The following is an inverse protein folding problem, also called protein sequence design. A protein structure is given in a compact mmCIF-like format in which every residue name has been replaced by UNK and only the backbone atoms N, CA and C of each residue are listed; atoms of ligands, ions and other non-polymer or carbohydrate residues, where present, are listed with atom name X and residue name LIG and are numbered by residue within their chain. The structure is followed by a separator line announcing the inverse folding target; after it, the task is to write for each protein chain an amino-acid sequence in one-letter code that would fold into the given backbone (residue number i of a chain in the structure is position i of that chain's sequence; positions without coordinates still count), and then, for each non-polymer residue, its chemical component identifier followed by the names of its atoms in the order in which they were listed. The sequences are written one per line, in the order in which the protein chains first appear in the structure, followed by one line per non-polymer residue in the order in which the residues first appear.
data_IF_830535490332
#
_entry.id   IF_830535490332
#
_cell.length_a   1.000
_cell.length_b   1.000
_cell.length_c   1.000
_cell.angle_alpha   90.00
_cell.angle_beta   90.00
_cell.angle_gamma   90.00
#
_symmetry.space_group_name_H-M   'P 1'
#
loop_
_entity.id
_entity.type
_entity.pdbx_description
1 polymer ?
#
# COMPACT_ATOMS: atom_id res chain seq x y z
N UNK A 1 19.08 10.69 -25.20
CA UNK A 1 20.41 10.91 -24.60
C UNK A 1 21.45 11.62 -25.41
N UNK A 2 22.88 12.17 -25.14
CA UNK A 2 23.82 11.80 -25.78
C UNK A 2 24.55 10.96 -25.81
N UNK A 3 23.79 9.96 -24.91
CA UNK A 3 25.01 8.98 -24.19
C UNK A 3 23.50 7.53 -24.91
N UNK A 4 23.13 8.19 -26.24
CA UNK A 4 22.19 6.79 -27.07
C UNK A 4 21.55 6.17 -25.71
N UNK A 5 21.14 6.20 -24.93
CA UNK A 5 19.97 5.53 -23.72
C UNK A 5 19.10 6.41 -23.89
N UNK A 6 17.95 5.77 -24.19
CA UNK A 6 16.58 5.95 -24.34
C UNK A 6 16.04 6.76 -22.99
N UNK A 7 15.33 7.88 -23.60
CA UNK A 7 13.89 8.34 -22.17
C UNK A 7 13.07 7.22 -21.81
N UNK A 8 12.57 7.89 -20.69
CA UNK A 8 11.96 7.14 -20.20
C UNK A 8 10.22 6.52 -21.36
N UNK A 9 10.12 7.74 -21.68
CA UNK A 9 9.10 7.38 -22.58
C UNK A 9 9.07 5.95 -24.07
N UNK A 10 10.37 5.72 -24.33
CA UNK A 10 10.42 5.50 -25.18
C UNK A 10 11.20 3.71 -25.02
N UNK A 11 11.70 3.64 -23.16
CA UNK A 11 11.49 2.66 -22.55
C UNK A 11 10.88 2.04 -22.40
N UNK A 12 9.96 2.02 -21.74
CA UNK A 12 8.97 1.89 -20.58
C UNK A 12 8.31 1.01 -22.09
N UNK A 13 7.51 1.59 -22.77
CA UNK A 13 7.44 0.89 -24.19
C UNK A 13 7.69 -0.69 -24.72
N UNK A 14 9.13 -0.04 -24.89
CA UNK A 14 9.93 -1.52 -25.31
C UNK A 14 10.26 -2.45 -24.05
N UNK A 15 10.65 -2.22 -22.89
CA UNK A 15 10.59 -2.93 -21.67
C UNK A 15 9.28 -3.92 -21.26
N UNK A 16 7.92 -3.34 -21.40
CA UNK A 16 6.78 -3.60 -21.57
C UNK A 16 6.51 -4.58 -22.25
N UNK A 17 6.67 -4.27 -23.33
CA UNK A 17 6.73 -5.06 -24.80
C UNK A 17 7.65 -6.63 -24.21
N UNK A 18 8.83 -6.54 -24.22
CA UNK A 18 9.91 -7.42 -24.04
C UNK A 18 9.50 -8.38 -22.92
N UNK A 19 8.66 -7.70 -21.78
CA UNK A 19 8.81 -8.42 -20.43
C UNK A 19 7.30 -9.23 -20.00
N UNK A 20 6.67 -9.00 -21.61
CA UNK A 20 5.30 -9.04 -21.70
C UNK A 20 4.32 -8.70 -20.38
N UNK A 21 4.21 -7.25 -20.31
CA UNK A 21 3.25 -6.85 -19.73
C UNK A 21 1.90 -6.72 -19.98
N UNK A 22 0.51 -7.15 -19.64
CA UNK A 22 -0.44 -7.09 -20.03
C UNK A 22 -1.26 -5.42 -19.94
N UNK A 23 -1.27 -5.55 -18.39
CA UNK A 23 -1.86 -4.89 -17.80
C UNK A 23 -0.97 -3.61 -17.36
N UNK A 24 -0.47 -2.55 -17.62
CA UNK A 24 -0.42 -1.60 -17.06
C UNK A 24 -0.98 -0.53 -16.38
N UNK A 25 -0.84 -0.66 -14.92
CA UNK A 25 -1.62 -0.02 -13.99
C UNK A 25 -0.53 1.59 -13.41
N UNK A 26 -1.10 2.44 -13.33
CA UNK A 26 -0.12 4.05 -12.82
C UNK A 26 -1.66 4.76 -12.59
N UNK A 27 -0.56 6.02 -12.37
CA UNK A 27 -1.66 7.25 -11.64
C UNK A 27 -2.29 8.08 -12.67
N UNK A 28 -2.89 8.69 -13.10
CA UNK A 28 -3.57 9.34 -13.79
C UNK A 28 -3.28 10.51 -14.54
N UNK A 29 -1.94 10.98 -13.75
CA UNK A 29 -1.13 12.13 -14.49
C UNK A 29 -0.66 11.14 -15.85
N UNK A 30 -0.07 10.13 -15.76
CA UNK A 30 0.20 9.73 -17.13
C UNK A 30 -1.19 9.16 -18.27
N UNK A 31 -2.23 9.95 -17.95
CA UNK A 31 -3.19 9.89 -19.34
C UNK A 31 -3.15 10.56 -20.36
N UNK A 32 -2.64 11.87 -20.27
CA UNK A 32 -1.37 12.98 -20.84
C UNK A 32 -0.63 12.27 -21.88
N UNK A 33 0.00 10.98 -21.56
CA UNK A 33 1.01 10.46 -22.10
C UNK A 33 0.72 9.23 -23.05
N UNK A 34 -0.44 8.72 -22.47
CA UNK A 34 -1.14 7.34 -23.02
C UNK A 34 -0.85 7.38 -24.75
N UNK A 35 -1.46 8.24 -25.38
CA UNK A 35 -1.18 8.92 -27.08
C UNK A 35 -0.20 8.27 -27.29
N UNK A 36 1.27 9.23 -26.74
CA UNK A 36 2.07 8.91 -27.25
C UNK A 36 2.46 7.42 -27.56
N UNK A 37 2.59 6.59 -25.93
CA UNK A 37 2.64 5.16 -25.84
C UNK A 37 1.96 4.60 -27.20
N UNK A 38 0.80 4.55 -27.43
CA UNK A 38 -0.31 3.70 -28.49
C UNK A 38 0.40 4.34 -29.92
N UNK A 39 1.08 5.50 -30.38
CA UNK A 39 1.80 5.43 -31.31
C UNK A 39 2.89 4.46 -31.47
N UNK A 40 3.66 4.59 -30.35
CA UNK A 40 5.12 3.70 -30.83
C UNK A 40 4.52 1.86 -30.40
N UNK A 41 4.06 1.53 -29.49
CA UNK A 41 3.29 0.24 -29.30
C UNK A 41 2.93 0.03 -31.37
N UNK A 42 2.14 0.71 -32.21
CA UNK A 42 1.90 1.12 -33.19
C UNK A 42 2.79 0.99 -34.24
N UNK A 43 3.58 1.47 -34.23
CA UNK A 43 4.90 1.94 -35.13
C UNK A 43 5.88 0.82 -35.06
N UNK A 44 5.71 -0.18 -33.55
CA UNK A 44 6.43 -1.50 -33.92
C UNK A 44 5.73 -2.56 -34.24
N UNK A 45 4.25 -2.24 -34.24
CA UNK A 45 3.53 -3.15 -34.51
C UNK A 45 3.17 -4.27 -33.72
N UNK A 46 3.11 -3.61 -32.47
CA UNK A 46 3.25 -4.37 -31.20
C UNK A 46 2.00 -4.22 -30.76
N UNK A 47 1.12 -5.44 -29.58
CA UNK A 47 -0.17 -4.95 -29.23
C UNK A 47 -0.52 -3.71 -28.09
N UNK A 48 -1.39 -3.35 -28.45
CA UNK A 48 -1.41 -2.45 -26.86
C UNK A 48 -1.71 -2.97 -25.47
N UNK A 49 -1.02 -2.66 -24.63
CA UNK A 49 -1.50 -3.15 -23.26
C UNK A 49 -2.47 -2.51 -23.04
N UNK A 50 -3.50 -2.92 -21.89
CA UNK A 50 -4.49 -2.16 -21.35
C UNK A 50 -3.76 -1.49 -20.17
N UNK A 51 -5.13 -0.54 -20.10
CA UNK A 51 -4.41 0.81 -19.08
C UNK A 51 -5.10 0.69 -18.00
N UNK A 52 -4.63 0.25 -16.75
CA UNK A 52 -5.95 1.40 -15.97
C UNK A 52 -5.29 2.16 -15.10
N UNK A 53 -5.83 3.55 -14.84
CA UNK A 53 -5.20 4.68 -14.47
C UNK A 53 -5.95 4.74 -13.02
N UNK A 54 -5.11 5.13 -11.79
CA UNK A 54 -5.68 4.88 -10.49
C UNK A 54 -5.71 6.38 -10.51
N UNK A 55 -6.78 7.04 -9.37
CA UNK A 55 -6.22 7.93 -8.73
C UNK A 55 -5.78 8.36 -7.77
N UNK A 56 -5.45 9.51 -7.45
CA UNK A 56 -3.91 9.99 -6.34
C UNK A 56 -4.62 9.76 -5.12
N UNK A 57 -4.06 9.39 -4.24
CA UNK A 57 -3.89 9.30 -2.56
C UNK A 57 -3.18 10.80 -2.33
N UNK A 58 -4.58 11.26 -1.51
CA UNK A 58 -4.49 12.89 -1.05
C UNK A 58 -4.43 13.00 0.36
N UNK A 59 -3.75 13.99 1.14
CA UNK A 59 -3.42 14.03 2.00
C UNK A 59 -4.73 15.00 2.76
N UNK A 60 -5.09 15.53 2.07
CA UNK A 60 -6.12 16.59 2.39
C UNK A 60 -7.39 16.79 1.36
N UNK A 61 -8.50 17.62 1.28
CA UNK A 61 -9.14 17.96 0.29
C UNK A 61 -8.40 18.58 -1.05
N UNK A 62 -7.63 19.17 -0.67
CA UNK A 62 -6.84 20.05 -2.03
C UNK A 62 -4.80 19.76 -2.17
N UNK A 63 -4.42 18.39 -1.25
CA UNK A 63 -3.43 18.39 -1.37
C UNK A 63 -2.68 16.68 -1.31
N UNK A 64 -2.24 16.52 -2.51
CA UNK A 64 -1.87 15.01 -2.53
C UNK A 64 -0.78 14.86 -1.64
N UNK A 65 -0.84 13.54 -1.22
CA UNK A 65 0.19 12.76 -0.55
C UNK A 65 1.31 12.87 -0.96
N UNK A 66 2.41 13.30 -0.36
CA UNK A 66 3.96 13.63 -0.90
C UNK A 66 4.87 12.93 0.26
N UNK A 67 6.08 12.25 -0.27
CA UNK A 67 7.37 12.50 0.60
C UNK A 67 8.20 13.59 1.33
N UNK A 68 8.02 14.48 -0.44
CA UNK A 68 8.63 16.15 -0.15
C UNK A 68 7.86 16.68 1.02
N UNK A 69 6.65 16.57 1.17
CA UNK A 69 5.86 17.25 2.67
C UNK A 69 6.27 16.61 3.71
N UNK A 70 6.63 15.81 3.94
CA UNK A 70 7.03 14.88 5.36
C UNK A 70 5.95 14.15 5.35
N UNK A 71 5.16 13.97 4.12
CA UNK A 71 4.50 12.53 4.60
C UNK A 71 5.19 11.70 4.92
N UNK A 72 4.14 10.63 5.83
CA UNK A 72 5.01 9.59 6.03
C UNK A 72 4.98 8.23 4.86
N UNK A 73 6.81 7.71 4.80
CA UNK A 73 6.68 7.12 3.47
C UNK A 73 6.67 5.16 4.15
N UNK A 74 6.16 4.06 3.41
CA UNK A 74 6.10 3.04 3.50
C UNK A 74 7.22 2.30 5.20
N UNK A 75 8.79 3.02 4.61
CA UNK A 75 10.17 2.52 5.55
C UNK A 75 9.41 3.32 6.91
N UNK A 76 8.87 4.46 6.52
CA UNK A 76 8.31 5.57 8.24
C UNK A 76 7.54 4.95 8.97
N UNK A 77 6.64 3.97 8.71
CA UNK A 77 5.18 3.03 9.09
C UNK A 77 5.81 1.97 9.93
N UNK A 78 6.42 1.14 8.74
CA UNK A 78 7.37 0.04 9.31
C UNK A 78 8.16 0.27 10.43
N UNK A 79 9.25 1.59 10.80
CA UNK A 79 9.49 2.09 11.72
C UNK A 79 9.12 2.24 13.10
N UNK A 80 7.72 2.87 13.00
CA UNK A 80 6.89 2.84 13.59
C UNK A 80 5.89 1.68 14.75
N UNK A 81 6.12 0.43 13.85
CA UNK A 81 5.72 -0.71 14.62
C UNK A 81 4.58 -0.74 13.65
N UNK A 82 3.81 -0.09 12.63
CA UNK A 82 2.48 -0.87 11.66
C UNK A 82 2.88 -1.87 11.23
N UNK A 83 1.91 -2.85 10.86
CA UNK A 83 2.03 -4.40 10.34
C UNK A 83 2.16 -4.58 8.45
N UNK A 84 3.26 -4.60 7.94
CA UNK A 84 3.11 -4.69 6.26
C UNK A 84 1.87 -5.29 5.50
N UNK A 85 1.13 -6.24 6.61
CA UNK A 85 -0.05 -6.71 6.36
C UNK A 85 -1.45 -5.84 5.95
N UNK A 86 -2.06 -5.14 7.37
CA UNK A 86 -2.32 -3.59 7.60
C UNK A 86 -2.03 -2.57 6.51
N UNK A 87 -1.00 -2.58 6.52
CA UNK A 87 -0.34 -1.10 5.53
C UNK A 87 -1.07 -1.46 4.03
N UNK A 88 -1.35 -2.48 3.70
CA UNK A 88 -1.51 -3.43 2.47
C UNK A 88 -3.46 -3.17 2.46
N UNK A 89 -3.53 -3.83 3.06
CA UNK A 89 -5.29 -3.79 3.18
C UNK A 89 -5.66 -2.55 3.57
N UNK A 90 -5.48 -1.41 4.41
CA UNK A 90 -5.58 0.17 4.43
C UNK A 90 -5.70 0.81 2.75
N UNK A 91 -4.05 0.09 2.15
CA UNK A 91 -3.98 0.95 1.20
C UNK A 91 -4.54 0.35 0.19
N UNK A 92 -4.91 -0.79 -0.11
CA UNK A 92 -5.78 -1.74 -1.05
C UNK A 92 -7.72 -0.83 -0.71
N UNK A 93 -8.18 -0.76 0.14
CA UNK A 93 -9.02 -0.07 0.64
C UNK A 93 -9.43 1.60 0.32
N UNK A 94 -8.20 2.13 -0.18
CA UNK A 94 -8.26 3.65 -0.67
C UNK A 94 -8.50 3.87 -1.78
N UNK A 95 -7.94 2.82 -2.99
CA UNK A 95 -8.29 2.48 -4.13
C UNK A 95 -9.07 1.52 -4.97
N UNK A 96 -10.07 1.09 -3.59
CA UNK A 96 -10.50 -0.42 -4.68
C UNK A 96 -11.97 -0.68 -3.36
N UNK A 97 -13.06 -0.76 -3.68
CA UNK A 97 -13.93 -1.06 -3.12
C UNK A 97 -14.60 -2.70 -3.44
N UNK A 98 -14.53 -3.38 -2.35
CA UNK A 98 -15.32 -5.56 -2.48
C UNK A 98 -16.34 -5.06 -2.48
N UNK A 99 -17.07 -6.17 -3.58
CA UNK A 99 -18.75 -5.97 -3.70
C UNK A 99 -19.11 -7.65 -3.34
N UNK A 100 -20.74 -7.81 -2.86
CA UNK A 100 -21.85 -8.12 -2.40
C UNK A 100 -21.03 -8.24 -0.89
N UNK A 101 -21.22 -9.58 -0.52
CA UNK A 101 -20.94 -9.97 1.28
C UNK A 101 -20.18 -8.74 1.89
N UNK A 102 -18.96 -8.70 1.08
CA UNK A 102 -17.56 -7.74 1.85
C UNK A 102 -17.95 -6.62 1.57
N UNK A 103 -19.40 -5.65 0.76
CA UNK A 103 -18.66 -4.34 1.02
C UNK A 103 -18.48 -3.36 2.45
N UNK A 104 -19.04 -4.08 3.48
CA UNK A 104 -18.60 -3.52 4.87
C UNK A 104 -17.63 -4.53 5.76
N UNK A 105 -16.78 -5.23 5.04
CA UNK A 105 -15.73 -6.08 5.77
C UNK A 105 -14.35 -4.80 5.38
N UNK A 106 -13.90 -4.36 6.15
CA UNK A 106 -12.34 -3.56 6.58
C UNK A 106 -11.59 -4.45 6.84
N UNK A 107 -11.29 -5.62 7.40
CA UNK A 107 -10.48 -6.35 7.84
C UNK A 107 -10.17 -7.57 6.56
N UNK A 108 -9.00 -8.09 5.93
CA UNK A 108 -8.51 -9.22 4.57
C UNK A 108 -7.34 -9.35 4.79
N UNK A 109 -7.29 -10.86 4.96
CA UNK A 109 -5.82 -11.08 4.74
C UNK A 109 -5.67 -11.15 2.80
N UNK A 110 -3.88 -10.80 2.58
CA UNK A 110 -4.10 -11.02 1.41
C UNK A 110 -4.92 -12.04 0.54
N UNK A 111 -4.64 -12.88 1.23
CA UNK A 111 -5.32 -14.33 0.34
C UNK A 111 -6.87 -14.20 0.25
N UNK A 112 -7.68 -13.08 1.09
CA UNK A 112 -9.10 -13.24 1.10
C UNK A 112 -9.38 -12.07 -0.45
N UNK A 113 -7.82 -11.29 -0.45
CA UNK A 113 -8.11 -9.86 -0.90
C UNK A 113 -7.59 -10.12 -2.18
N UNK A 114 -6.72 -11.07 -2.93
CA UNK A 114 -6.84 -11.69 -4.26
C UNK A 114 -7.54 -12.89 -4.52
N UNK A 115 -8.76 -13.44 -3.95
CA UNK A 115 -9.82 -14.05 -4.27
C UNK A 115 -10.69 -13.63 -4.59
N UNK A 116 -11.19 -11.75 -4.22
CA UNK A 116 -12.32 -10.96 -4.19
C UNK A 116 -11.69 -10.19 -5.04
N UNK A 117 -10.55 -9.93 -5.94
CA UNK A 117 -9.83 -8.33 -6.57
C UNK A 117 -10.73 -8.78 -7.86
N UNK A 118 -11.70 -7.75 -7.77
CA UNK A 118 -11.89 -7.46 -9.56
C UNK A 118 -11.20 -5.76 -9.40
N UNK A 119 -10.51 -5.63 -11.04
CA UNK A 119 -9.92 -4.51 -10.99
C UNK A 119 -10.96 -3.70 -11.65
N UNK A 120 -12.02 -4.03 -12.16
CA UNK A 120 -13.07 -3.16 -12.55
C UNK A 120 -14.24 -2.16 -11.79
N UNK A 121 -13.39 -2.69 -9.91
CA UNK A 121 -13.74 -2.05 -9.20
C UNK A 121 -12.94 -0.83 -8.04
N UNK A 122 -11.67 -0.58 -9.05
CA UNK A 122 -10.98 0.54 -8.84
C UNK A 122 -11.51 1.85 -8.66
N UNK A 123 -11.46 2.50 -7.72
CA UNK A 123 -12.18 3.96 -7.47
C UNK A 123 -11.31 5.11 -8.59
N UNK A 124 -12.55 5.46 -9.50
CA UNK A 124 -12.04 6.74 -9.92
C UNK A 124 -11.99 7.98 -9.64
N UNK A 125 -12.33 7.93 -8.31
CA UNK A 125 -12.42 9.48 -6.99
C UNK A 125 -10.88 9.31 -5.95
N UNK A 126 -10.57 10.01 -6.22
CA UNK A 126 -8.89 10.57 -5.24
C UNK A 126 -9.77 9.75 -4.54
N UNK A 127 -8.72 9.27 -3.22
CA UNK A 127 -8.78 9.20 -1.49
C UNK A 127 -8.04 9.49 -0.64
N UNK A 128 -9.08 9.99 0.43
CA UNK A 128 -7.95 10.84 1.55
C UNK A 128 -7.53 9.53 2.53
N UNK A 129 -5.71 10.27 2.77
CA UNK A 129 -5.16 8.80 3.44
C UNK A 129 -5.56 9.40 4.94
N UNK A 130 -6.26 8.54 5.90
CA UNK A 130 -6.96 8.62 6.66
C UNK A 130 -6.35 7.87 7.88
N UNK A 131 -5.31 8.81 8.68
CA UNK A 131 -3.87 7.70 9.69
C UNK A 131 -4.64 7.25 11.38
N UNK A 132 -6.29 7.53 10.96
CA UNK A 132 -6.60 7.25 12.27
C UNK A 132 -7.35 5.92 11.77
N UNK A 133 -7.93 5.56 10.89
CA UNK A 133 -8.51 4.16 9.87
C UNK A 133 -7.52 3.33 9.79
N UNK A 134 -5.95 3.71 9.72
CA UNK A 134 -4.74 2.97 9.73
C UNK A 134 -4.62 2.74 11.00
N UNK A 135 -4.53 3.25 11.67
CA UNK A 135 -4.00 2.74 13.16
C UNK A 135 -4.99 1.69 13.68
N UNK A 136 -6.38 2.15 13.36
CA UNK A 136 -7.92 1.29 13.67
C UNK A 136 -7.62 -0.34 13.02
N UNK A 137 -6.97 -0.26 11.77
CA UNK A 137 -6.84 -1.42 11.16
C UNK A 137 -5.39 -2.27 11.60
N UNK A 138 -4.81 -1.66 11.66
CA UNK A 138 -2.93 -2.12 12.30
C UNK A 138 -3.78 -2.48 13.61
N UNK A 139 -3.84 -2.24 14.23
CA UNK A 139 -4.91 -2.51 16.10
C UNK A 139 -5.50 -3.62 15.68
N UNK A 140 -6.48 -4.10 14.66
CA UNK A 140 -7.23 -5.47 14.34
C UNK A 140 -5.92 -6.27 14.24
N UNK A 141 -4.69 -6.02 13.74
CA UNK A 141 -3.99 -6.83 13.30
C UNK A 141 -3.13 -7.52 14.20
N UNK A 142 -3.08 -6.49 14.61
CA UNK A 142 -1.87 -6.58 16.12
C UNK A 142 -2.86 -7.42 16.98
N UNK A 143 -3.75 -7.37 17.25
CA UNK A 143 -5.06 -8.23 18.17
C UNK A 143 -5.42 -9.46 17.63
N UNK A 144 -5.38 -9.64 16.39
CA UNK A 144 -5.32 -10.74 15.91
C UNK A 144 -4.11 -11.96 15.52
N UNK A 145 -2.70 -11.50 16.28
CA UNK A 145 -1.65 -11.91 16.45
C UNK A 145 -1.79 -13.16 17.33
N UNK A 146 -0.35 -14.38 16.85
CA UNK A 146 -0.49 -15.52 18.27
C UNK A 146 0.37 -14.33 19.08
N UNK A 147 0.24 -14.84 20.83
CA UNK A 147 0.79 -13.98 21.74
C UNK A 147 2.59 -14.17 21.35
N UNK A 148 3.16 -15.44 20.76
CA UNK A 148 4.35 -15.28 20.41
C UNK A 148 4.90 -14.46 19.40
N UNK A 149 4.19 -14.17 18.46
CA UNK A 149 4.12 -13.47 17.36
C UNK A 149 4.03 -11.60 17.41
N UNK A 150 2.86 -11.84 18.20
CA UNK A 150 3.25 -10.42 19.21
C UNK A 150 4.59 -10.54 19.83
N UNK A 151 4.51 -10.93 20.78
CA UNK A 151 6.21 -11.06 21.32
C UNK A 151 7.77 -10.18 21.01
N UNK A 152 7.76 -11.06 19.77
CA UNK A 152 8.70 -11.43 18.72
C UNK A 152 8.76 -9.90 18.53
N UNK A 153 7.74 -8.92 17.74
CA UNK A 153 7.79 -7.95 17.35
C UNK A 153 7.47 -6.97 18.52
N UNK A 154 6.94 -6.98 19.70
CA UNK A 154 7.11 -6.07 20.35
C UNK A 154 8.56 -5.73 21.43
N UNK A 155 9.28 -6.91 21.44
CA UNK A 155 10.50 -7.40 22.24
C UNK A 155 11.47 -6.15 21.58
N UNK A 156 11.75 -5.60 20.51
CA UNK A 156 12.72 -4.37 20.16
C UNK A 156 12.25 -3.02 20.83
N UNK A 157 10.69 -3.21 20.72
CA UNK A 157 10.22 -1.43 21.38
C UNK A 157 10.79 -1.80 22.83
N UNK A 158 9.91 -2.75 23.65
CA UNK A 158 10.01 -3.09 25.11
C UNK A 158 11.40 -2.63 25.70
N UNK A 159 12.34 -3.38 24.60
CA UNK A 159 13.99 -2.82 24.80
C UNK A 159 14.13 -1.65 24.80
N UNK A 160 13.43 -1.05 24.39
CA UNK A 160 14.06 0.52 24.27
C UNK A 160 12.87 1.47 25.35
N UNK A 161 12.05 0.66 25.99
CA UNK A 161 11.57 1.60 26.83
C UNK A 161 12.11 1.14 28.23
N UNK A 162 12.07 -0.32 28.34
CA UNK A 162 11.90 -0.60 29.58
C UNK A 162 13.53 -1.36 29.67
N UNK A 163 13.99 -1.17 31.07
CA UNK A 163 15.89 -0.92 31.33
C UNK A 163 15.43 -1.96 33.13
N UNK A 164 14.19 -2.83 33.33
CA UNK A 164 14.75 -3.72 34.28
C UNK A 164 14.12 -5.02 33.89
N UNK A 165 14.27 -5.65 34.88
CA UNK A 165 13.81 -7.11 35.01
C UNK A 165 12.32 -7.29 35.04
N UNK A 166 11.57 -7.77 34.03
CA UNK A 166 9.91 -7.93 34.11
C UNK A 166 9.61 -9.12 33.31
N UNK A 167 8.44 -9.50 33.39
CA UNK A 167 7.68 -10.82 32.76
C UNK A 167 7.59 -9.84 31.90
N UNK A 168 7.38 -10.71 30.93
CA UNK A 168 7.80 -10.11 29.41
C UNK A 168 6.10 -10.68 28.88
N UNK A 169 5.97 -11.84 28.75
CA UNK A 169 4.63 -12.93 28.77
C UNK A 169 3.76 -11.98 29.68
N UNK A 170 3.41 -11.26 30.83
CA UNK A 170 2.43 -10.77 31.47
C UNK A 170 2.63 -9.30 30.92
N UNK A 171 3.97 -8.71 30.61
CA UNK A 171 3.63 -7.75 29.78
C UNK A 171 2.91 -7.35 28.37
N UNK A 172 3.30 -8.42 27.85
CA UNK A 172 2.59 -8.63 26.12
C UNK A 172 1.37 -8.60 26.32
N UNK A 173 0.82 -9.87 27.22
CA UNK A 173 -0.34 -9.83 27.60
C UNK A 173 -1.71 -9.07 27.51
N UNK A 174 -1.08 -7.94 28.48
CA UNK A 174 -1.65 -6.51 28.73
C UNK A 174 -1.52 -5.76 27.65
N UNK A 175 -0.26 -5.21 27.22
CA UNK A 175 -0.16 -4.71 25.88
C UNK A 175 -0.88 -5.33 24.46
N UNK A 176 -0.92 -6.17 24.05
CA UNK A 176 -1.29 -6.62 22.43
C UNK A 176 -3.06 -6.07 22.33
N UNK A 177 -3.89 -5.94 23.68
CA UNK A 177 -5.06 -5.77 23.36
C UNK A 177 -5.43 -4.21 23.44
N UNK A 178 -4.36 -3.52 23.55
CA UNK A 178 -4.24 -1.90 23.66
C UNK A 178 -3.51 -1.18 22.74
N UNK A 179 -2.63 -2.27 22.10
CA UNK A 179 -1.77 -1.74 21.01
C UNK A 179 -2.50 -1.44 19.64
N UNK A 180 -2.57 0.06 19.58
CA UNK A 180 -3.07 0.61 18.07
C UNK A 180 -1.53 -0.02 16.50
N UNK A 181 -0.07 0.74 17.50
CA UNK A 181 0.81 0.28 16.83
C UNK A 181 2.11 -0.05 17.67
N UNK A 182 3.15 -0.85 17.33
CA UNK A 182 4.22 -1.05 18.26
C UNK A 182 4.72 -0.18 18.82
N UNK A 183 4.96 1.32 18.11
CA UNK A 183 5.86 2.09 18.53
C UNK A 183 5.14 3.39 20.19
N UNK A 184 3.70 2.38 20.29
CA UNK A 184 2.70 2.66 21.26
C UNK A 184 2.94 2.04 22.86
N UNK A 185 4.15 1.07 22.69
CA UNK A 185 4.94 0.59 23.72
C UNK A 185 5.78 1.27 24.60
#
# INVERSE_FOLDING_TARGET
KTDDMPTYNFANVVDDHLMGITHVVRGNEYLSSAPKYNLLYQAFGWEVPEYVHCAPVMKDKTHKLSKRNGDASFQDLMAKGYLPEAVINFIALLGWAPSGEYNEQEIFSLDEMIKIWDPARISKSPAIFDPLKLRAINAAYIRALPAEEFRRLADPFIDSAVHCSIDRDLLCANLQPRCEVLEDI
#
